data_IF_875462728510
#
_entry.id   IF_875462728510
#
_cell.length_a   1.000
_cell.length_b   1.000
_cell.length_c   1.000
_cell.angle_alpha   90.00
_cell.angle_beta   90.00
_cell.angle_gamma   90.00
#
_symmetry.space_group_name_H-M   'P 1'
#
loop_
_entity.id
_entity.type
_entity.pdbx_description
1 polymer ?
#
# COMPACT_ATOMS: atom_id res chain seq x y z
N UNK A 1 -7.86 4.30 -1.28
CA UNK A 1 -6.81 3.61 -2.05
C UNK A 1 -7.14 4.69 -3.75
N UNK A 2 -7.95 5.14 -3.92
CA UNK A 2 -7.94 5.83 -5.43
C UNK A 2 -7.32 7.26 -5.22
N UNK A 3 -7.61 7.89 -4.01
CA UNK A 3 -7.06 9.20 -4.16
C UNK A 3 -5.41 8.99 -4.13
N UNK A 4 -4.80 8.07 -3.91
CA UNK A 4 -3.60 7.69 -3.85
C UNK A 4 -2.65 6.89 -5.15
N UNK A 5 -3.61 6.80 -5.90
CA UNK A 5 -3.65 6.11 -7.20
C UNK A 5 -2.80 7.13 -8.87
N UNK A 6 -2.97 8.15 -8.38
CA UNK A 6 -2.30 9.07 -9.53
C UNK A 6 -2.98 8.89 -10.97
N UNK A 7 -3.99 8.79 -11.20
CA UNK A 7 -4.94 8.29 -12.62
C UNK A 7 -4.59 6.94 -13.15
N UNK A 8 -4.00 6.21 -12.55
CA UNK A 8 -4.93 4.61 -12.51
C UNK A 8 -5.44 4.10 -12.22
N UNK A 9 -6.51 4.08 -13.08
CA UNK A 9 -7.88 3.04 -12.82
C UNK A 9 -7.86 2.25 -11.97
N UNK A 10 -8.73 2.37 -10.77
CA UNK A 10 -8.22 1.12 -10.37
C UNK A 10 -8.52 -0.61 -11.00
N UNK A 11 -9.57 -0.20 -12.35
CA UNK A 11 -9.57 -1.40 -13.28
C UNK A 11 -8.24 -1.71 -13.66
N UNK A 12 -7.10 -0.85 -13.67
CA UNK A 12 -5.77 -1.40 -14.32
C UNK A 12 -5.12 -1.92 -13.26
N UNK A 13 -5.42 -2.12 -11.77
CA UNK A 13 -4.81 -2.76 -10.51
C UNK A 13 -5.14 -4.13 -10.89
N UNK A 14 -3.98 -4.82 -10.56
CA UNK A 14 -4.32 -6.47 -10.67
C UNK A 14 -5.31 -7.05 -9.11
N UNK A 15 -6.14 -7.75 -9.09
CA UNK A 15 -6.67 -8.07 -8.14
C UNK A 15 -5.98 -8.31 -7.01
N UNK A 16 -4.31 -8.80 -7.17
CA UNK A 16 -4.08 -8.96 -6.10
C UNK A 16 -3.01 -7.92 -5.29
N UNK A 17 -2.85 -7.21 -6.70
CA UNK A 17 -1.98 -5.73 -5.64
C UNK A 17 -3.40 -4.80 -4.91
N UNK A 18 -4.49 -5.08 -5.46
CA UNK A 18 -5.39 -4.49 -4.62
C UNK A 18 -5.66 -4.67 -3.25
N UNK A 19 -5.29 -5.77 -3.25
CA UNK A 19 -5.69 -6.55 -1.59
C UNK A 19 -5.06 -6.75 -0.89
N UNK A 20 -3.30 -6.35 -1.81
CA UNK A 20 -2.34 -6.55 -1.16
C UNK A 20 -2.26 -5.12 -0.08
N UNK A 21 -2.67 -3.69 -1.09
CA UNK A 21 -3.10 -2.38 -0.53
C UNK A 21 -4.00 -2.22 0.61
N UNK A 22 -5.57 -2.93 -0.04
CA UNK A 22 -6.25 -3.32 1.74
C UNK A 22 -5.59 -3.95 2.67
N UNK A 23 -5.19 -4.95 3.08
CA UNK A 23 -4.41 -5.45 3.71
C UNK A 23 -3.40 -4.30 4.68
N UNK A 24 -2.69 -4.09 3.53
CA UNK A 24 -1.18 -2.59 4.41
C UNK A 24 -1.91 -1.80 4.67
N UNK A 25 -2.93 -1.04 4.10
CA UNK A 25 -3.46 0.25 4.64
C UNK A 25 -4.42 0.10 5.92
N UNK A 26 -5.07 -1.07 6.00
CA UNK A 26 -5.87 -1.67 7.05
C UNK A 26 -4.98 -1.39 8.62
N UNK A 27 -3.68 -2.27 8.29
CA UNK A 27 -2.54 -2.31 9.37
C UNK A 27 -2.13 -1.27 9.95
N UNK A 28 -1.77 -0.18 9.00
CA UNK A 28 -1.64 0.95 9.26
C UNK A 28 -2.44 1.96 9.67
N UNK A 29 -3.66 1.89 9.11
CA UNK A 29 -4.32 3.09 9.59
C UNK A 29 -5.30 2.63 11.53
N UNK A 30 -5.44 1.12 11.76
CA UNK A 30 -6.38 0.87 12.34
C UNK A 30 -5.62 -0.05 13.85
N UNK A 31 -4.26 -1.05 13.09
CA UNK A 31 -3.70 -1.67 13.89
C UNK A 31 -2.39 -0.86 14.72
N UNK A 32 -2.58 -0.46 16.04
CA UNK A 32 -1.29 0.16 16.38
C UNK A 32 -0.22 -1.06 17.17
N UNK A 33 -0.11 -2.07 17.32
CA UNK A 33 0.30 -2.88 17.65
C UNK A 33 1.44 -2.94 16.47
N UNK A 34 1.27 -2.85 15.82
CA UNK A 34 1.77 -3.59 14.29
C UNK A 34 3.10 -2.71 13.61
N UNK A 35 4.46 -1.76 13.61
CA UNK A 35 5.09 -1.10 12.73
C UNK A 35 4.50 -0.77 11.52
N UNK A 36 4.03 0.45 11.07
CA UNK A 36 3.65 0.62 9.69
C UNK A 36 5.33 0.28 8.58
N UNK A 37 6.17 0.60 9.41
CA UNK A 37 7.75 0.12 8.22
C UNK A 37 7.27 -1.18 8.21
N UNK A 38 6.76 -2.26 8.97
CA UNK A 38 7.18 -4.13 8.97
C UNK A 38 5.29 -3.91 7.47
N UNK A 39 4.71 -3.58 8.45
CA UNK A 39 3.25 -3.65 7.09
C UNK A 39 3.64 -3.16 6.01
N UNK A 40 4.55 -2.36 5.36
CA UNK A 40 4.41 -1.56 4.14
C UNK A 40 5.51 -2.82 3.31
N UNK A 41 7.27 -3.03 4.62
CA UNK A 41 7.75 -4.04 3.95
C UNK A 41 7.20 -5.17 3.84
N UNK A 42 6.66 -5.87 4.05
CA UNK A 42 5.66 -7.30 4.05
C UNK A 42 4.70 -7.15 2.73
N UNK A 43 3.83 -6.06 2.46
CA UNK A 43 3.35 -5.80 1.23
C UNK A 43 4.03 -5.19 0.34
N UNK A 44 5.39 -4.91 0.11
CA UNK A 44 6.10 -4.80 -1.00
C UNK A 44 6.60 -6.80 -1.23
N UNK A 45 6.93 -7.03 -0.36
CA UNK A 45 7.25 -9.03 -0.85
C UNK A 45 6.51 -9.33 -0.72
N UNK A 46 5.15 -9.40 -0.54
CA UNK A 46 3.91 -9.55 -1.13
C UNK A 46 3.84 -9.88 -2.95
N UNK A 47 3.98 -8.06 -2.95
CA UNK A 47 3.40 -7.41 -4.30
C UNK A 47 5.22 -8.35 -5.15
N UNK A 48 6.13 -8.37 -4.47
CA UNK A 48 7.17 -9.33 -5.12
C UNK A 48 6.94 -10.44 -5.94
N UNK A 49 6.21 -11.53 -4.57
CA UNK A 49 6.05 -12.69 -4.65
C UNK A 49 5.06 -13.26 -5.75
N UNK A 50 3.92 -12.19 -5.73
CA UNK A 50 2.89 -12.87 -5.95
C UNK A 50 2.14 -11.65 -7.57
N UNK A 51 2.60 -10.39 -7.74
CA UNK A 51 2.17 -9.24 -8.67
C UNK A 51 2.79 -9.59 -9.86
N UNK A 52 3.04 -8.38 -10.38
CA UNK A 52 3.70 -8.53 -11.90
C UNK A 52 4.94 -7.36 -11.52
N UNK A 53 5.78 -7.69 -13.11
CA UNK A 53 7.43 -7.00 -12.76
C UNK A 53 6.92 -5.71 -12.16
N UNK A 54 6.10 -4.54 -12.42
CA UNK A 54 5.61 -3.69 -11.74
C UNK A 54 5.06 -3.68 -10.26
N UNK A 55 4.49 -4.12 -9.83
CA UNK A 55 3.89 -4.41 -8.61
C UNK A 55 4.57 -3.86 -7.14
N UNK A 56 5.71 -4.61 -7.26
CA UNK A 56 6.32 -3.92 -5.87
C UNK A 56 6.21 -2.48 -5.70
N UNK A 57 6.90 -1.72 -6.90
CA UNK A 57 7.52 -0.23 -7.15
C UNK A 57 6.54 0.31 -6.86
N UNK A 58 5.05 -0.38 -7.33
CA UNK A 58 3.52 0.54 -7.49
C UNK A 58 3.00 0.74 -5.90
N UNK A 59 3.05 -0.64 -5.11
CA UNK A 59 2.58 -0.71 -3.68
C UNK A 59 3.81 0.39 -2.75
N UNK A 60 4.54 -0.28 -3.47
CA UNK A 60 5.70 0.63 -2.87
C UNK A 60 5.56 2.14 -2.39
N UNK A 61 5.35 2.83 -3.57
CA UNK A 61 4.72 4.14 -3.81
C UNK A 61 3.74 4.48 -3.55
N UNK A 62 2.62 4.18 -3.10
CA UNK A 62 1.17 3.98 -2.68
C UNK A 62 1.07 4.10 -1.21
N UNK A 63 1.59 2.79 -0.77
CA UNK A 63 2.10 2.97 0.35
C UNK A 63 2.43 3.99 1.22
N UNK A 64 3.65 4.64 0.68
CA UNK A 64 4.36 5.69 0.84
C UNK A 64 4.29 7.12 0.79
N UNK A 65 3.21 7.15 0.11
CA UNK A 65 1.94 8.18 -0.10
C UNK A 65 0.92 8.57 1.41
N UNK A 66 0.59 7.39 1.40
CA UNK A 66 -0.32 7.10 2.32
C UNK A 66 0.09 7.36 4.24
N UNK A 67 1.42 6.70 4.44
CA UNK A 67 1.87 6.89 5.53
C UNK A 67 2.68 8.43 5.34
N UNK A 68 2.68 9.17 4.84
CA UNK A 68 3.28 10.55 4.94
C UNK A 68 2.34 11.01 5.14
N UNK A 69 0.84 11.17 4.31
CA UNK A 69 -0.39 11.96 4.22
C UNK A 69 -1.23 11.66 5.82
N UNK A 70 -0.59 10.23 6.51
CA UNK A 70 -1.29 9.88 7.76
C UNK A 70 -0.78 10.69 8.63
N UNK A 71 0.67 10.41 9.10
CA UNK A 71 1.82 11.69 9.82
C UNK A 71 1.37 13.06 9.50
N UNK A 72 0.91 13.68 8.57
CA UNK A 72 0.51 14.98 8.22
C UNK A 72 -1.11 15.48 9.18
N UNK A 73 -1.90 14.17 9.24
CA UNK A 73 -2.58 14.08 10.02
C UNK A 73 -2.80 14.03 11.37
N UNK A 74 -1.73 13.52 11.55
CA UNK A 74 -1.66 13.38 13.94
C UNK A 74 -0.73 14.47 14.17
N UNK A 75 -0.25 15.17 13.26
CA UNK A 75 0.49 16.52 13.92
C UNK A 75 -0.25 17.66 14.49
#
# INVERSE_FOLDING_TARGET
INNYTNNWSLERITNIDRNILRMAIYEILYLKNIPKSVSINEAVELAKKYGTKSSFSFVNGVLGKIDKDYKIMKK
#
